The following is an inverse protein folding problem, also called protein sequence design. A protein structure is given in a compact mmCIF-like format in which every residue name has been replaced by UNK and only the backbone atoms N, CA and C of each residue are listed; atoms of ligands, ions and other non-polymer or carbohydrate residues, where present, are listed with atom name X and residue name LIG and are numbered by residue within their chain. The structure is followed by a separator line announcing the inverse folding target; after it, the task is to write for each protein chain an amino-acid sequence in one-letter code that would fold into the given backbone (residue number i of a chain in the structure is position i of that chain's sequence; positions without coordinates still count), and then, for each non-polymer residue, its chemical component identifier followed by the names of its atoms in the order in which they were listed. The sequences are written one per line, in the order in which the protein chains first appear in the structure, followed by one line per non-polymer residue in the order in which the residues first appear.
data_IF_102913943332
#
_entry.id   IF_102913943332
#
_cell.length_a   1.000
_cell.length_b   1.000
_cell.length_c   1.000
_cell.angle_alpha   90.00
_cell.angle_beta   90.00
_cell.angle_gamma   90.00
#
_symmetry.space_group_name_H-M   'P 1'
#
loop_
_entity.id
_entity.type
_entity.pdbx_description
1 polymer ?
#
# COMPACT_ATOMS: atom_id res chain seq x y z
N UNK A 1 18.50 18.89 -17.95
CA UNK A 1 17.71 18.22 -17.33
C UNK A 1 18.39 17.14 -15.81
N UNK A 2 18.05 18.28 -14.93
CA UNK A 2 18.65 17.19 -13.61
C UNK A 2 17.62 15.71 -13.32
N UNK A 3 18.04 14.88 -13.09
CA UNK A 3 17.82 13.40 -12.82
C UNK A 3 16.86 13.69 -11.89
N UNK A 4 14.65 13.86 -11.67
CA UNK A 4 14.40 13.86 -10.87
C UNK A 4 14.80 13.33 -9.35
N UNK A 5 15.55 12.51 -9.19
CA UNK A 5 16.09 11.91 -7.82
C UNK A 5 17.06 12.87 -7.17
N UNK A 6 18.39 13.37 -7.94
CA UNK A 6 18.82 14.40 -7.62
C UNK A 6 18.26 15.28 -7.01
N UNK A 7 16.93 15.80 -7.77
CA UNK A 7 16.28 16.86 -6.72
C UNK A 7 15.50 16.90 -5.37
N UNK A 8 15.05 15.58 -5.29
CA UNK A 8 14.50 15.32 -3.93
C UNK A 8 15.52 14.88 -2.67
N UNK A 9 16.62 14.29 -3.55
CA UNK A 9 17.78 13.94 -2.73
C UNK A 9 18.21 15.59 -2.45
N UNK A 10 18.56 16.22 -3.31
CA UNK A 10 19.10 17.64 -2.77
C UNK A 10 18.26 18.25 -1.75
N UNK A 11 16.68 17.61 -1.55
CA UNK A 11 16.13 18.63 -0.34
C UNK A 11 16.50 17.66 0.84
N UNK A 12 16.77 18.07 1.96
CA UNK A 12 17.05 17.38 3.14
C UNK A 12 15.59 16.90 3.87
N UNK A 13 14.54 17.64 3.72
CA UNK A 13 13.35 16.94 4.46
C UNK A 13 12.91 15.80 3.57
N UNK A 14 12.94 16.23 2.49
CA UNK A 14 12.15 15.19 1.52
C UNK A 14 13.33 13.99 1.57
N UNK A 15 14.59 13.79 1.53
CA UNK A 15 15.59 13.01 1.79
C UNK A 15 15.76 12.20 2.83
N UNK A 16 15.12 12.74 4.02
CA UNK A 16 15.13 11.61 5.40
C UNK A 16 13.78 11.49 5.07
N UNK A 17 12.91 12.13 5.01
CA UNK A 17 11.45 11.53 4.60
C UNK A 17 11.58 10.05 3.90
N UNK A 18 12.10 9.98 2.56
CA UNK A 18 12.61 9.00 1.81
C UNK A 18 13.05 7.81 2.59
N UNK A 19 13.91 8.42 3.33
CA UNK A 19 14.54 7.32 4.46
C UNK A 19 13.75 6.42 5.14
N UNK A 20 12.78 7.70 5.61
CA UNK A 20 12.10 6.60 6.66
C UNK A 20 11.18 5.77 6.15
N UNK A 21 10.59 6.45 5.11
CA UNK A 21 9.57 5.35 3.99
C UNK A 21 10.51 4.03 3.57
N UNK A 22 11.52 4.33 3.27
CA UNK A 22 12.33 2.95 2.74
C UNK A 22 12.48 1.96 4.09
N UNK A 23 13.06 2.30 5.02
CA UNK A 23 13.36 1.82 6.20
C UNK A 23 12.34 1.39 7.14
N UNK A 24 11.20 2.02 7.15
CA UNK A 24 10.24 1.24 7.71
C UNK A 24 8.88 0.32 6.51
N UNK A 25 9.59 1.03 5.28
CA UNK A 25 8.55 -0.11 4.25
C UNK A 25 9.20 -1.74 3.75
N UNK A 26 10.82 -1.19 4.44
CA UNK A 26 11.54 -2.82 4.17
C UNK A 26 10.86 -3.33 5.52
N UNK A 27 10.84 -3.23 6.86
CA UNK A 27 10.62 -4.28 7.70
C UNK A 27 8.93 -4.72 7.45
N UNK A 28 7.90 -3.34 7.12
CA UNK A 28 6.75 -4.05 6.99
C UNK A 28 6.46 -4.64 5.97
N UNK A 29 7.13 -4.64 4.63
CA UNK A 29 6.84 -5.74 3.64
C UNK A 29 8.09 -6.77 4.31
N UNK A 30 8.71 -7.49 4.73
CA UNK A 30 9.30 -8.65 5.30
C UNK A 30 8.23 -9.17 6.44
N UNK A 31 7.72 -8.78 7.35
CA UNK A 31 6.51 -8.72 8.52
C UNK A 31 5.52 -9.46 7.64
N UNK A 32 4.90 -8.72 6.85
CA UNK A 32 3.49 -9.32 5.82
C UNK A 32 3.77 -10.45 5.67
N UNK A 33 4.87 -11.18 4.76
CA UNK A 33 5.32 -12.02 4.04
C UNK A 33 5.32 -13.43 5.66
N UNK A 34 6.24 -13.27 6.62
CA UNK A 34 6.47 -14.05 7.61
C UNK A 34 5.55 -13.84 8.47
N UNK A 35 4.61 -12.71 8.40
CA UNK A 35 2.85 -13.55 9.56
C UNK A 35 2.62 -14.44 8.77
N UNK A 36 1.90 -14.90 7.99
CA UNK A 36 1.51 -15.81 7.34
C UNK A 36 2.28 -17.21 7.27
N UNK A 37 3.56 -17.18 7.15
CA UNK A 37 4.36 -18.28 6.95
C UNK A 37 4.52 -18.80 8.09
N UNK A 38 4.74 -18.11 9.44
CA UNK A 38 4.75 -18.18 10.79
C UNK A 38 3.19 -19.23 11.13
N UNK A 39 2.18 -18.08 10.84
CA UNK A 39 0.95 -18.93 11.16
C UNK A 39 0.91 -20.39 10.33
N UNK A 40 0.89 -20.73 9.30
CA UNK A 40 0.72 -21.53 8.67
C UNK A 40 2.40 -23.05 9.21
N UNK A 41 2.94 -22.20 9.77
CA UNK A 41 4.31 -23.34 10.10
C UNK A 41 3.74 -24.07 11.45
N UNK A 42 3.23 -22.67 12.05
CA UNK A 42 2.37 -23.00 13.88
C UNK A 42 1.18 -23.91 13.68
N UNK A 43 0.24 -23.90 12.68
CA UNK A 43 -1.28 -24.81 12.64
C UNK A 43 -1.31 -25.67 11.77
N UNK A 44 -0.26 -25.54 10.09
CA UNK A 44 -0.50 -26.35 8.96
C UNK A 44 -1.82 -25.71 8.26
N UNK A 45 -2.63 -24.75 8.75
CA UNK A 45 -3.90 -24.08 7.65
C UNK A 45 -3.39 -22.81 7.16
N UNK A 46 -4.15 -23.25 6.06
CA UNK A 46 -4.02 -21.94 4.96
C UNK A 46 -5.07 -20.57 5.28
N UNK A 47 -6.32 -21.13 6.01
CA UNK A 47 -6.69 -19.99 6.06
C UNK A 47 -6.38 -19.40 7.12
N UNK A 48 -6.33 -19.73 7.98
CA UNK A 48 -5.56 -19.08 9.22
C UNK A 48 -4.26 -18.06 9.29
N UNK A 49 -3.35 -18.90 8.19
CA UNK A 49 -2.49 -17.71 7.30
C UNK A 49 -2.94 -16.63 6.50
N UNK A 50 -4.46 -16.63 5.65
CA UNK A 50 -5.08 -15.63 5.19
C UNK A 50 -5.40 -14.55 6.16
N UNK A 51 -5.76 -15.12 7.31
CA UNK A 51 -6.68 -14.44 8.65
C UNK A 51 -5.12 -13.40 8.54
N UNK A 52 -3.95 -13.22 8.60
CA UNK A 52 -2.72 -12.66 9.06
C UNK A 52 -2.88 -10.85 7.84
N UNK A 53 -3.34 -11.41 6.20
CA UNK A 53 -3.80 -10.66 5.55
C UNK A 53 -4.93 -9.43 6.04
N UNK A 54 -5.84 -10.50 5.97
CA UNK A 54 -7.45 -9.58 6.84
C UNK A 54 -7.22 -8.84 8.00
N UNK A 55 -6.47 -9.61 9.11
CA UNK A 55 -6.06 -8.56 10.25
C UNK A 55 -5.44 -7.13 9.49
N UNK A 56 -4.50 -7.31 9.08
CA UNK A 56 -3.66 -5.87 8.85
C UNK A 56 -4.89 -5.17 7.54
N UNK A 57 -5.27 -5.60 6.76
CA UNK A 57 -6.49 -4.62 6.57
C UNK A 57 -7.59 -4.51 6.97
N UNK A 58 -8.49 -5.58 7.92
CA UNK A 58 -9.47 -4.89 8.74
C UNK A 58 -9.87 -3.59 8.60
N UNK A 59 -8.55 -2.61 9.32
CA UNK A 59 -9.01 -1.39 9.87
C UNK A 59 -9.00 -0.45 8.78
N UNK A 60 -8.91 -0.57 7.18
CA UNK A 60 -9.01 0.18 6.30
C UNK A 60 -10.40 0.69 5.95
N UNK A 61 -11.36 -0.13 6.26
CA UNK A 61 -12.45 0.62 6.16
C UNK A 61 -13.11 1.92 7.36
N UNK A 62 -12.33 1.69 8.26
CA UNK A 62 -12.17 2.95 9.40
C UNK A 62 -11.18 3.87 9.06
N UNK A 63 -10.85 4.08 8.09
CA UNK A 63 -9.82 4.71 7.47
C UNK A 63 -10.41 6.29 7.45
N UNK A 64 -11.35 6.80 7.39
CA UNK A 64 -12.26 8.32 7.35
C UNK A 64 -12.08 8.89 8.63
N UNK A 65 -12.46 7.48 9.79
CA UNK A 65 -12.75 7.78 11.34
C UNK A 65 -11.06 8.06 11.77
N UNK A 66 -10.17 7.03 11.52
CA UNK A 66 -8.41 7.02 12.10
C UNK A 66 -7.46 8.43 11.44
N UNK A 67 -8.16 8.58 10.16
CA UNK A 67 -7.45 9.82 9.37
C UNK A 67 -7.57 11.29 10.41
N UNK A 68 -9.13 11.35 11.02
CA UNK A 68 -9.51 12.24 12.05
C UNK A 68 -7.97 12.56 12.88
N UNK A 69 -7.22 11.61 13.08
CA UNK A 69 -6.77 11.60 14.64
C UNK A 69 -5.14 12.74 13.77
N UNK A 70 -4.83 12.42 12.88
CA UNK A 70 -3.73 13.11 11.81
C UNK A 70 -4.02 14.74 11.55
N UNK A 71 -5.77 15.02 11.57
CA UNK A 71 -6.11 16.51 10.85
C UNK A 71 -6.48 17.20 12.28
N UNK A 72 -6.54 16.16 13.58
CA UNK A 72 -6.21 16.83 14.95
C UNK A 72 -4.88 17.00 15.57
N UNK A 73 -4.10 16.02 15.45
CA UNK A 73 -2.95 16.61 15.98
C UNK A 73 -2.00 16.84 14.98
N UNK A 74 -0.54 17.21 15.96
CA UNK A 74 0.55 17.58 14.60
C UNK A 74 0.77 16.37 14.58
N UNK A 75 1.48 16.11 12.60
CA UNK A 75 1.51 15.37 12.02
C UNK A 75 2.69 14.50 12.07
N UNK A 76 3.74 15.20 12.72
CA UNK A 76 5.58 14.53 13.02
C UNK A 76 5.43 14.13 14.34
N UNK A 77 5.10 14.73 15.24
CA UNK A 77 4.93 14.05 16.46
C UNK A 77 4.05 13.07 16.80
N UNK A 78 2.55 13.21 15.88
CA UNK A 78 1.84 11.75 15.55
C UNK A 78 2.61 10.40 15.26
N UNK A 79 3.44 10.63 13.60
CA UNK A 79 4.58 10.21 13.09
C UNK A 79 5.70 9.43 14.01
N UNK A 80 5.98 10.33 14.40
CA UNK A 80 6.88 10.05 15.78
C UNK A 80 6.71 8.77 16.93
N UNK A 81 5.06 9.07 17.65
CA UNK A 81 4.22 8.33 18.24
C UNK A 81 4.04 6.88 17.74
N UNK A 82 3.70 7.22 16.67
CA UNK A 82 2.59 5.82 16.09
C UNK A 82 4.12 4.60 15.58
N UNK A 83 5.11 5.66 15.14
CA UNK A 83 6.39 4.37 14.81
C UNK A 83 6.82 3.76 16.01
N UNK A 84 7.15 4.66 17.13
CA UNK A 84 7.24 4.30 18.79
C UNK A 84 6.36 3.34 19.10
N UNK A 85 5.23 3.24 18.81
CA UNK A 85 4.24 2.65 19.44
C UNK A 85 4.18 1.18 19.00
N UNK A 86 4.68 1.13 17.46
CA UNK A 86 4.88 -0.33 16.25
C UNK A 86 5.75 -0.77 16.99
N UNK A 87 7.53 0.19 17.35
CA UNK A 87 8.63 -0.31 17.88
C UNK A 87 8.49 -1.21 19.33
N UNK A 88 7.38 -0.49 20.38
CA UNK A 88 7.05 -1.31 21.35
C UNK A 88 6.26 -2.50 21.13
N UNK A 89 5.57 -2.42 20.25
CA UNK A 89 4.19 -3.84 20.15
C UNK A 89 4.80 -4.58 19.68
N UNK A 90 5.67 -4.32 18.76
CA UNK A 90 6.52 -5.89 17.96
C UNK A 90 6.63 -7.15 18.69
N UNK A 91 7.57 -6.27 19.59
CA UNK A 91 8.63 -7.59 20.70
C UNK A 91 7.52 -8.12 21.60
N UNK A 92 6.40 -7.47 21.48
CA UNK A 92 5.06 -8.81 22.20
C UNK A 92 5.08 -9.92 21.29
N UNK A 93 5.45 -10.33 19.96
CA UNK A 93 5.31 -11.02 19.13
C UNK A 93 5.97 -12.25 19.92
N UNK A 94 7.08 -12.56 20.62
CA UNK A 94 8.09 -13.02 21.30
C UNK A 94 7.22 -14.21 22.48
N UNK A 95 5.93 -13.55 22.97
CA UNK A 95 5.02 -14.35 23.67
C UNK A 95 4.71 -15.67 22.74
N UNK A 96 4.56 -15.45 21.53
CA UNK A 96 3.78 -16.19 20.85
C UNK A 96 4.16 -17.61 20.01
N UNK A 97 4.22 -18.68 20.87
CA UNK A 97 5.52 -19.92 21.12
C UNK A 97 4.31 -21.26 20.92
N UNK A 98 3.23 -21.21 20.26
CA UNK A 98 2.27 -21.98 19.42
C UNK A 98 1.23 -21.89 18.85
N UNK A 99 0.30 -22.63 18.93
CA UNK A 99 -0.76 -22.13 18.31
C UNK A 99 -1.90 -21.68 19.16
N UNK A 100 -2.00 -22.01 20.29
CA UNK A 100 -2.59 -21.00 21.61
C UNK A 100 -2.97 -19.88 21.72
N UNK A 101 -1.62 -19.28 21.30
CA UNK A 101 -1.03 -17.56 21.67
C UNK A 101 -1.47 -17.06 20.40
N UNK A 102 -1.45 -17.58 19.23
CA UNK A 102 -1.93 -16.79 17.76
C UNK A 102 -2.78 -15.47 17.93
N UNK A 103 -3.65 -15.48 18.99
CA UNK A 103 -4.27 -14.31 19.24
C UNK A 103 -3.50 -12.66 19.55
N UNK A 104 -2.53 -13.25 19.92
CA UNK A 104 -1.67 -11.92 20.28
C UNK A 104 -0.98 -11.75 19.15
N UNK A 105 -0.60 -12.43 18.15
CA UNK A 105 -0.13 -12.44 16.68
C UNK A 105 -0.93 -11.49 15.91
N UNK A 106 -2.41 -12.32 15.95
CA UNK A 106 -3.87 -11.22 15.29
C UNK A 106 -4.03 -10.14 15.83
N UNK A 107 -4.02 -10.03 17.02
CA UNK A 107 -4.48 -8.70 18.04
C UNK A 107 -2.78 -7.66 17.56
N UNK A 108 -1.98 -7.92 17.61
CA UNK A 108 -0.64 -7.39 16.85
C UNK A 108 -1.01 -6.75 15.73
N UNK A 109 -1.22 -7.28 14.52
CA UNK A 109 -1.24 -7.17 13.11
C UNK A 109 -2.69 -6.00 13.31
N UNK A 110 -3.69 -6.66 13.42
CA UNK A 110 -5.20 -5.70 13.75
C UNK A 110 -4.74 -3.92 14.47
N UNK A 111 -3.49 -3.95 15.16
CA UNK A 111 -3.30 -2.40 15.84
C UNK A 111 -1.96 -2.04 14.49
N UNK A 112 -1.12 -2.94 13.92
CA UNK A 112 -0.24 -2.90 13.01
C UNK A 112 -1.15 -1.90 11.90
N UNK A 113 -2.60 -2.85 11.69
CA UNK A 113 -3.00 -2.19 10.41
C UNK A 113 -3.54 -1.02 10.60
N UNK A 114 -4.13 -0.64 11.86
CA UNK A 114 -5.03 0.37 12.19
C UNK A 114 -4.53 1.57 12.24
N UNK A 115 -2.91 1.35 12.71
CA UNK A 115 -1.59 2.24 12.96
C UNK A 115 -1.05 2.72 11.32
N UNK A 116 -1.12 1.96 10.25
CA UNK A 116 -0.84 2.13 9.58
C UNK A 116 -1.46 2.97 8.92
N UNK A 117 -3.08 2.88 9.00
CA UNK A 117 -4.03 3.94 8.18
C UNK A 117 -4.02 5.16 8.84
N UNK A 118 -3.60 5.33 9.90
CA UNK A 118 -3.26 6.81 10.71
C UNK A 118 -1.73 7.42 9.78
N UNK A 119 -0.72 6.63 10.07
CA UNK A 119 0.37 7.04 9.49
C UNK A 119 0.34 7.43 7.53
N UNK A 120 -0.45 6.58 6.90
CA UNK A 120 -0.53 7.31 5.68
C UNK A 120 -1.32 8.33 5.43
N UNK A 121 -2.29 9.07 6.42
CA UNK A 121 -2.76 9.84 6.58
C UNK A 121 -2.16 11.08 6.86
N UNK A 122 -1.55 10.74 7.96
CA UNK A 122 -0.54 11.71 8.17
C UNK A 122 0.88 12.20 7.65
N UNK A 123 1.27 11.05 7.04
CA UNK A 123 2.20 11.27 6.10
C UNK A 123 1.68 12.01 4.44
N UNK A 124 0.28 11.68 4.28
CA UNK A 124 -0.04 12.45 3.42
C UNK A 124 -0.09 13.56 3.52
N UNK A 125 -0.37 14.20 4.34
CA UNK A 125 -0.99 15.89 4.90
C UNK A 125 0.60 16.13 5.10
N UNK A 126 1.66 15.78 6.21
CA UNK A 126 2.89 16.08 6.17
C UNK A 126 3.40 16.78 4.77
N UNK A 127 3.46 15.98 3.96
CA UNK A 127 4.14 16.00 2.50
C UNK A 127 3.58 17.56 1.76
N UNK A 128 2.01 17.51 1.79
CA UNK A 128 1.63 18.13 1.12
C UNK A 128 1.67 19.70 1.55
N UNK A 129 2.72 19.67 3.03
CA UNK A 129 3.20 21.00 3.93
C UNK A 129 4.58 21.17 3.84
N UNK A 130 4.85 20.30 3.39
CA UNK A 130 6.68 19.76 3.98
C UNK A 130 7.28 20.76 2.71
N UNK A 131 7.31 19.75 1.17
CA UNK A 131 7.69 20.15 0.04
C UNK A 131 6.60 21.18 -0.90
N UNK A 132 7.51 21.66 -1.76
CA UNK A 132 6.98 22.65 -2.73
C UNK A 132 6.31 21.65 -3.81
N UNK A 133 5.26 21.89 -3.98
CA UNK A 133 4.25 21.43 -5.18
C UNK A 133 4.49 21.03 -6.36
N UNK A 134 5.88 21.36 -7.19
CA UNK A 134 6.49 21.25 -7.72
C UNK A 134 7.30 19.93 -7.25
N UNK A 135 7.87 19.59 -6.07
CA UNK A 135 8.63 18.58 -5.88
C UNK A 135 8.18 17.41 -5.73
N UNK A 136 6.72 17.43 -5.21
CA UNK A 136 5.70 16.87 -4.79
C UNK A 136 5.21 15.30 -6.10
N UNK A 137 5.21 15.81 -7.16
CA UNK A 137 4.96 14.58 -8.49
C UNK A 137 6.03 13.86 -8.32
N UNK A 138 7.39 14.46 -8.37
CA UNK A 138 9.18 13.68 -7.90
C UNK A 138 8.98 12.84 -6.80
N UNK A 139 8.63 13.35 -5.92
CA UNK A 139 8.45 12.51 -4.92
C UNK A 139 7.79 11.67 -5.02
N UNK A 140 6.61 11.70 -5.01
CA UNK A 140 5.18 10.37 -5.01
C UNK A 140 5.85 9.45 -6.16
N UNK A 141 6.38 9.94 -6.86
CA UNK A 141 7.18 8.77 -8.24
C UNK A 141 8.15 7.92 -7.62
N UNK A 142 9.02 8.91 -6.84
CA UNK A 142 10.65 7.56 -6.00
C UNK A 142 9.84 7.29 -4.65
N UNK A 143 8.97 7.61 -4.11
CA UNK A 143 8.39 6.85 -2.93
C UNK A 143 7.68 5.44 -3.71
N UNK A 144 7.47 5.78 -4.69
CA UNK A 144 6.34 4.79 -5.16
C UNK A 144 7.36 3.55 -5.54
N UNK A 145 8.21 3.57 -6.13
CA UNK A 145 9.68 2.99 -6.78
C UNK A 145 10.13 2.49 -5.41
N UNK A 146 10.09 3.54 -4.39
CA UNK A 146 10.59 2.58 -3.56
C UNK A 146 9.86 1.81 -2.76
N UNK A 147 8.56 1.95 -2.36
CA UNK A 147 7.78 0.99 -2.12
C UNK A 147 7.81 -0.05 -2.30
N UNK A 148 7.57 -0.24 -3.97
CA UNK A 148 7.61 -0.86 -4.84
C UNK A 148 8.83 -1.91 -5.09
N UNK A 149 10.10 -1.44 -5.06
CA UNK A 149 11.24 -2.09 -4.66
C UNK A 149 11.02 -2.85 -3.10
N UNK A 150 10.65 -2.16 -2.28
CA UNK A 150 10.69 -3.19 -1.07
C UNK A 150 9.59 -4.17 -1.05
N UNK A 151 8.97 -4.29 -1.61
CA UNK A 151 7.92 -5.19 -1.60
C UNK A 151 8.67 -6.55 -2.73
N UNK A 152 10.02 -6.18 -3.12
CA UNK A 152 10.02 -7.24 -4.10
C UNK A 152 11.34 -7.59 -3.12
N UNK A 153 12.60 -7.06 -2.31
CA UNK A 153 13.34 -7.61 -1.64
C UNK A 153 12.91 -7.81 -0.27
N UNK A 154 12.40 -7.16 0.35
CA UNK A 154 12.50 -7.15 1.68
C UNK A 154 11.69 -8.55 2.23
N UNK A 155 10.15 -9.22 1.22
CA UNK A 155 9.98 -10.87 1.24
C UNK A 155 10.86 -11.67 1.27
N UNK A 156 11.99 -11.47 0.20
CA UNK A 156 12.66 -12.51 0.16
C UNK A 156 14.16 -12.48 1.22
N UNK A 157 14.13 -11.31 1.68
CA UNK A 157 15.30 -11.40 2.99
C UNK A 157 14.14 -11.64 4.51
N UNK A 158 13.18 -11.50 4.57
CA UNK A 158 11.96 -11.78 5.46
C UNK A 158 12.38 -13.00 5.75
N UNK A 159 11.84 -14.07 4.26
CA UNK A 159 11.89 -15.46 4.43
C UNK A 159 13.04 -16.30 4.88
N UNK A 160 14.57 -15.61 4.34
CA UNK A 160 15.64 -16.26 4.89
C UNK A 160 15.96 -15.75 6.32
N UNK A 161 15.65 -14.95 6.87
CA UNK A 161 15.08 -14.18 8.37
C UNK A 161 14.73 -15.20 9.19
N UNK A 162 12.87 -15.57 8.45
CA UNK A 162 12.52 -16.57 9.30
C UNK A 162 12.69 -17.84 9.07
N UNK A 163 13.40 -18.45 8.35
CA UNK A 163 14.13 -19.96 7.98
C UNK A 163 15.19 -19.70 8.92
N UNK A 164 16.27 -18.85 8.95
CA UNK A 164 17.26 -18.72 10.25
C UNK A 164 16.63 -18.50 11.44
N UNK A 165 16.18 -17.54 11.80
CA UNK A 165 15.71 -17.04 12.92
C UNK A 165 14.72 -17.55 13.70
N UNK A 166 13.25 -17.85 12.85
CA UNK A 166 12.21 -18.05 13.32
C UNK A 166 11.54 -16.04 13.14
N UNK A 167 9.72 -16.14 13.78
CA UNK A 167 9.28 -15.18 13.62
C UNK A 167 9.53 -14.43 14.36
N UNK A 168 9.41 -14.26 15.78
CA UNK A 168 9.92 -13.18 16.75
C UNK A 168 10.78 -12.62 16.35
N UNK A 169 11.64 -13.36 15.52
CA UNK A 169 13.29 -12.18 15.18
C UNK A 169 13.08 -11.45 13.89
N UNK A 170 12.30 -11.64 13.19
CA UNK A 170 11.91 -10.72 12.16
C UNK A 170 10.93 -9.49 12.85
N UNK A 171 10.02 -9.88 13.28
CA UNK A 171 9.35 -8.98 14.59
C UNK A 171 9.96 -8.16 14.92
N UNK A 172 10.81 -8.42 15.56
CA UNK A 172 12.58 -7.62 16.25
C UNK A 172 12.82 -6.54 15.15
N UNK A 173 13.20 -7.24 14.28
CA UNK A 173 13.58 -6.14 13.02
C UNK A 173 12.74 -5.11 13.00
N UNK A 174 11.74 -5.31 12.23
CA UNK A 174 10.57 -4.27 11.76
C UNK A 174 10.33 -3.64 13.00
N UNK A 175 10.24 -3.92 14.52
CA UNK A 175 10.53 -2.98 15.55
C UNK A 175 12.05 -2.00 15.54
N UNK A 176 12.62 -2.57 15.47
CA UNK A 176 14.07 -1.88 14.73
C UNK A 176 14.17 -0.60 13.66
N UNK A 177 13.04 -1.15 12.70
CA UNK A 177 12.89 -0.11 11.09
C UNK A 177 12.09 0.84 11.77
N UNK A 178 11.01 0.33 12.62
CA UNK A 178 10.44 1.61 12.89
C UNK A 178 10.80 2.47 13.97
N UNK A 179 11.74 2.19 15.10
CA UNK A 179 12.59 2.60 15.84
C UNK A 179 13.47 3.64 14.94
N UNK A 180 13.83 3.20 13.89
CA UNK A 180 14.99 3.81 12.91
C UNK A 180 14.08 5.24 11.98
N UNK A 181 12.85 4.74 11.65
CA UNK A 181 12.11 5.93 11.03
C UNK A 181 11.79 6.74 12.08
N UNK A 182 11.26 6.50 13.25
CA UNK A 182 11.25 7.24 14.35
C UNK A 182 12.38 8.57 14.46
N UNK A 183 13.43 8.15 14.62
CA UNK A 183 14.40 8.49 14.83
C UNK A 183 14.80 9.82 13.83
N UNK A 184 14.17 9.43 12.27
CA UNK A 184 14.51 10.23 10.87
C UNK A 184 12.96 10.97 10.72
N UNK A 185 12.13 11.04 11.56
CA UNK A 185 11.10 11.64 11.78
C UNK A 185 11.21 12.62 12.73
N UNK A 186 12.15 12.91 13.63
CA UNK A 186 12.68 13.39 14.72
C UNK A 186 13.48 14.26 14.52
N UNK A 187 14.41 14.06 12.95
CA UNK A 187 14.71 14.76 12.47
C UNK A 187 14.62 15.93 11.64
N UNK A 188 13.40 15.41 10.86
CA UNK A 188 12.73 16.58 10.19
C UNK A 188 12.78 18.08 10.78
N UNK A 189 12.69 18.97 10.04
CA UNK A 189 12.59 20.73 10.77
C UNK A 189 11.36 21.35 9.81
N UNK A 190 10.11 20.55 9.82
CA UNK A 190 8.88 20.95 9.17
C UNK A 190 8.14 22.03 10.50
N UNK A 191 7.62 23.03 9.84
CA UNK A 191 7.53 23.99 10.60
C UNK A 191 5.82 23.33 10.33
N UNK A 192 5.55 22.92 11.29
CA UNK A 192 3.79 22.81 10.95
C UNK A 192 2.98 23.69 11.72
N UNK A 193 2.02 24.38 11.26
CA UNK A 193 0.75 25.24 11.64
C UNK A 193 0.00 24.32 12.42
N UNK A 194 0.08 24.83 14.04
CA UNK A 194 -1.07 24.19 14.83
C UNK A 194 -1.83 23.92 14.32
N UNK A 195 -3.20 22.84 14.14
CA UNK A 195 -3.92 22.33 13.43
C UNK A 195 -5.13 23.59 14.49
N UNK A 196 -6.08 24.31 13.29
CA UNK A 196 -7.17 25.57 14.18
C UNK A 196 -7.59 24.95 15.16
N UNK A 197 -7.85 24.98 16.23
CA UNK A 197 -8.80 24.68 17.28
C UNK A 197 -9.92 25.18 17.42
N UNK A 198 -10.14 25.86 16.29
CA UNK A 198 -11.72 26.29 15.79
C UNK A 198 -12.74 24.78 16.31
N UNK A 199 -13.66 24.73 17.68
CA UNK A 199 -14.36 23.62 17.70
C UNK A 199 -15.85 24.33 16.85
N UNK A 200 -16.03 24.86 15.31
CA UNK A 200 -16.75 24.53 15.03
C UNK A 200 -17.99 23.50 15.33
N UNK A 201 -19.11 23.81 14.72
CA UNK A 201 -20.18 23.06 15.78
C UNK A 201 -19.47 21.56 15.29
N UNK A 202 -20.16 20.94 16.48
CA UNK A 202 -19.28 19.47 16.30
C UNK A 202 -20.34 18.55 15.60
N UNK A 203 -18.95 18.67 14.45
CA UNK A 203 -19.83 17.66 12.98
C UNK A 203 -19.50 16.59 12.73
N UNK A 204 -20.60 15.55 13.01
CA UNK A 204 -20.35 14.07 13.32
C UNK A 204 -19.20 13.65 12.49
N UNK A 205 -18.24 12.55 12.91
CA UNK A 205 -17.15 12.07 12.35
C UNK A 205 -17.87 11.48 10.49
N UNK A 206 -19.18 11.32 10.72
CA UNK A 206 -19.97 10.66 9.50
C UNK A 206 -20.06 11.94 8.24
N UNK A 207 -20.51 13.25 9.04
CA UNK A 207 -20.64 14.38 8.27
C UNK A 207 -19.47 14.45 7.87
N UNK A 208 -17.79 14.28 8.19
CA UNK A 208 -16.92 15.10 8.03
C UNK A 208 -16.35 13.75 6.79
N UNK A 209 -16.31 12.44 7.07
CA UNK A 209 -16.22 11.73 5.70
C UNK A 209 -17.09 11.37 4.66
N UNK A 210 -18.89 11.83 4.97
CA UNK A 210 -19.29 12.56 3.49
C UNK A 210 -18.66 13.84 2.39
N UNK A 211 -18.18 14.38 3.72
CA UNK A 211 -17.36 15.90 2.74
C UNK A 211 -16.65 14.75 1.55
N UNK A 212 -15.40 14.34 2.73
CA UNK A 212 -14.35 13.65 1.21
C UNK A 212 -15.17 12.91 0.34
N UNK A 213 -15.78 12.28 0.59
CA UNK A 213 -16.27 11.53 -0.90
C UNK A 213 -17.42 12.06 -1.78
N UNK A 214 -18.02 13.24 -1.05
CA UNK A 214 -19.00 14.35 -1.87
C UNK A 214 -18.25 15.07 -2.38
N UNK A 215 -17.26 15.34 -2.05
CA UNK A 215 -16.26 16.38 -2.78
C UNK A 215 -16.05 15.29 -3.90
N UNK A 216 -15.13 14.36 -3.93
CA UNK A 216 -14.83 13.31 -4.89
C UNK A 216 -15.87 13.13 -6.04
N UNK A 217 -16.95 12.93 -5.54
CA UNK A 217 -18.13 12.51 -6.32
C UNK A 217 -18.75 13.96 -7.08
N UNK A 218 -18.90 14.86 -6.60
CA UNK A 218 -18.98 16.17 -7.49
C UNK A 218 -17.99 16.77 -8.60
N UNK A 219 -16.95 16.31 -8.06
CA UNK A 219 -16.12 16.55 -9.01
C UNK A 219 -16.05 16.08 -10.37
N UNK A 220 -15.88 16.68 -11.90
CA UNK A 220 -16.29 16.09 -12.71
C UNK A 220 -15.38 15.24 -13.53
N UNK A 221 -14.10 15.82 -12.83
CA UNK A 221 -12.24 15.22 -13.49
C UNK A 221 -12.47 13.83 -12.24
N UNK A 222 -12.66 14.08 -10.75
CA UNK A 222 -12.05 13.31 -9.70
C UNK A 222 -12.87 11.91 -9.72
N UNK A 223 -14.56 11.95 -10.13
CA UNK A 223 -15.27 10.63 -9.80
C UNK A 223 -15.07 9.67 -11.08
N UNK A 224 -14.99 10.12 -12.05
CA UNK A 224 -14.45 8.91 -12.65
C UNK A 224 -13.05 8.37 -12.76
N UNK A 225 -12.25 8.82 -12.35
CA UNK A 225 -10.78 8.18 -11.94
C UNK A 225 -11.08 7.54 -10.56
N UNK A 226 -11.88 7.43 -9.34
CA UNK A 226 -12.18 7.15 -8.66
C UNK A 226 -12.64 5.47 -9.12
N UNK A 227 -13.75 6.01 -9.68
CA UNK A 227 -14.36 4.77 -10.09
C UNK A 227 -13.52 3.90 -10.53
N UNK A 228 -12.73 4.30 -11.66
CA UNK A 228 -11.93 3.98 -12.39
C UNK A 228 -10.71 2.87 -11.57
N UNK A 229 -10.11 3.12 -10.93
CA UNK A 229 -9.24 3.01 -10.23
C UNK A 229 -10.35 2.26 -8.87
N UNK A 230 -11.16 2.40 -8.10
CA UNK A 230 -11.70 1.15 -7.57
C UNK A 230 -11.80 0.12 -8.28
N UNK A 231 -12.46 0.12 -9.66
CA UNK A 231 -13.30 -1.03 -9.84
C UNK A 231 -11.81 -1.84 -10.75
N UNK A 232 -11.01 -1.09 -10.91
CA UNK A 232 -9.78 -2.10 -11.80
C UNK A 232 -9.31 -2.51 -10.05
N UNK A 233 -8.77 -1.88 -9.08
CA UNK A 233 -8.88 -2.39 -7.59
C UNK A 233 -9.49 -3.87 -7.36
N UNK A 234 -10.46 -3.92 -7.30
CA UNK A 234 -11.76 -4.89 -7.25
C UNK A 234 -11.17 -6.25 -8.43
N UNK A 235 -10.55 -6.42 -9.60
CA UNK A 235 -10.71 -6.98 -10.72
C UNK A 235 -9.14 -6.98 -10.09
N UNK A 236 -8.07 -6.50 -9.78
CA UNK A 236 -6.71 -6.72 -8.94
C UNK A 236 -6.92 -7.77 -8.07
N UNK A 237 -7.21 -7.21 -7.37
CA UNK A 237 -8.40 -8.48 -5.72
C UNK A 237 -7.92 -9.62 -6.20
N UNK A 238 -9.25 -9.72 -7.45
CA UNK A 238 -9.59 -11.65 -7.86
C UNK A 238 -8.38 -11.73 -8.44
N UNK A 239 -7.82 -11.56 -9.46
CA UNK A 239 -6.63 -11.83 -10.04
C UNK A 239 -5.46 -11.60 -9.19
N UNK A 240 -5.27 -11.32 -7.89
CA UNK A 240 -4.49 -11.72 -6.86
C UNK A 240 -4.90 -12.95 -6.29
N UNK A 241 -6.06 -13.41 -5.80
CA UNK A 241 -6.00 -14.75 -5.69
C UNK A 241 -6.07 -15.98 -6.48
N UNK A 242 -5.90 -15.53 -7.92
CA UNK A 242 -5.85 -16.93 -8.56
C UNK A 242 -4.43 -17.22 -9.38
N UNK A 243 -3.61 -16.23 -8.50
CA UNK A 243 -2.03 -16.09 -8.92
C UNK A 243 -1.57 -17.74 -8.85
N UNK A 244 -1.78 -17.94 -7.54
CA UNK A 244 -1.37 -19.53 -6.84
C UNK A 244 -2.01 -20.74 -7.95
N UNK A 245 -3.32 -20.45 -8.30
CA UNK A 245 -3.68 -21.31 -9.28
C UNK A 245 -3.38 -21.21 -10.65
N UNK A 246 -3.04 -20.38 -10.97
CA UNK A 246 -1.92 -19.65 -12.16
C UNK A 246 -0.50 -20.51 -12.19
N UNK A 247 0.33 -20.43 -11.22
CA UNK A 247 1.35 -21.88 -11.24
C UNK A 247 0.97 -22.63 -11.56
N UNK A 248 0.36 -23.55 -10.67
CA UNK A 248 0.47 -24.77 -10.62
C UNK A 248 -0.77 -25.33 -11.96
N UNK A 249 -1.41 -24.26 -12.72
CA UNK A 249 -2.12 -24.81 -14.08
C UNK A 249 -0.71 -24.56 -14.99
N UNK A 250 0.63 -24.27 -14.45
CA UNK A 250 1.80 -24.02 -15.15
C UNK A 250 2.37 -25.41 -15.01
N UNK A 251 1.96 -26.06 -14.24
CA UNK A 251 2.80 -27.39 -13.27
C UNK A 251 4.19 -27.18 -12.64
N UNK A 252 4.05 -25.67 -12.30
CA UNK A 252 5.17 -25.60 -11.01
C UNK A 252 4.82 -25.91 -10.03
N UNK A 253 5.81 -25.58 -8.69
CA UNK A 253 5.57 -25.24 -6.84
C UNK A 253 5.29 -23.83 -7.03
N UNK A 254 4.60 -23.70 -5.60
CA UNK A 254 4.22 -22.40 -5.32
C UNK A 254 5.43 -21.04 -5.05
N UNK A 255 6.29 -21.50 -4.87
CA UNK A 255 7.62 -20.93 -5.27
C UNK A 255 7.68 -19.83 -6.10
N UNK A 256 7.46 -20.71 -7.83
CA UNK A 256 6.91 -19.67 -9.16
C UNK A 256 6.16 -18.67 -8.69
N UNK A 257 4.94 -18.65 -7.73
CA UNK A 257 4.83 -17.16 -7.75
C UNK A 257 5.54 -16.20 -7.38
N UNK A 258 6.41 -16.80 -6.34
CA UNK A 258 7.61 -15.40 -6.47
C UNK A 258 8.30 -14.72 -7.66
N UNK A 259 8.63 -15.53 -8.57
CA UNK A 259 9.05 -15.19 -9.80
C UNK A 259 7.91 -14.29 -10.57
N UNK A 260 6.63 -14.52 -10.62
CA UNK A 260 6.16 -13.68 -11.30
C UNK A 260 5.45 -12.47 -10.16
N UNK A 261 5.71 -12.02 -9.12
CA UNK A 261 5.52 -11.20 -8.67
C UNK A 261 6.99 -10.44 -8.61
N UNK A 262 8.14 -10.91 -8.84
CA UNK A 262 9.58 -10.16 -9.31
C UNK A 262 8.77 -9.04 -10.68
N UNK A 263 8.55 -10.24 -11.78
CA UNK A 263 8.21 -9.62 -12.87
C UNK A 263 7.08 -8.29 -12.51
N UNK A 264 5.84 -8.72 -12.38
CA UNK A 264 5.20 -7.87 -11.63
C UNK A 264 5.81 -6.26 -11.15
N UNK A 265 6.81 -6.40 -10.28
CA UNK A 265 7.70 -5.72 -9.54
C UNK A 265 8.58 -4.75 -10.37
N UNK A 266 9.05 -5.38 -11.12
CA UNK A 266 10.03 -4.76 -12.73
C UNK A 266 9.15 -4.22 -13.42
N UNK A 267 7.58 -4.47 -13.47
CA UNK A 267 7.08 -3.27 -14.48
C UNK A 267 6.42 -2.00 -13.18
N UNK A 268 5.95 -2.44 -12.31
CA UNK A 268 5.75 -1.45 -11.44
C UNK A 268 6.42 -0.37 -11.10
N UNK A 269 8.07 -0.45 -10.56
CA UNK A 269 9.10 0.05 -10.64
C UNK A 269 9.62 0.93 -11.72
N UNK A 270 9.12 0.24 -12.68
CA UNK A 270 9.72 0.80 -14.63
C UNK A 270 8.42 2.41 -14.87
N UNK A 271 7.34 1.64 -14.55
CA UNK A 271 6.63 3.03 -14.14
C UNK A 271 5.87 4.16 -13.82
N UNK A 272 6.57 3.57 -12.02
CA UNK A 272 7.24 4.69 -10.88
C UNK A 272 8.10 5.71 -11.61
N UNK A 273 8.81 5.19 -12.36
CA UNK A 273 10.35 6.05 -12.51
C UNK A 273 9.57 7.18 -13.63
N UNK A 274 8.85 6.52 -15.09
CA UNK A 274 8.12 7.03 -15.88
C UNK A 274 7.15 7.93 -15.61
N UNK A 275 6.26 7.98 -14.85
CA UNK A 275 4.83 7.85 -14.34
C UNK A 275 4.58 9.46 -14.58
N UNK A 276 5.79 10.63 -13.89
CA UNK A 276 5.19 12.06 -14.42
C UNK A 276 5.99 12.64 -15.39
N UNK A 277 6.70 11.74 -16.14
CA UNK A 277 6.94 11.93 -17.54
C UNK A 277 5.53 12.22 -18.75
N UNK A 278 4.95 10.53 -18.06
CA UNK A 278 4.13 10.09 -18.98
C UNK A 278 2.73 10.88 -18.40
N UNK A 279 2.50 11.47 -17.36
CA UNK A 279 1.35 11.77 -16.90
C UNK A 279 1.57 13.46 -17.40
N UNK A 280 2.34 14.26 -17.60
CA UNK A 280 2.73 14.98 -18.38
C UNK A 280 2.30 15.51 -19.89
N UNK A 281 3.20 14.35 -20.60
CA UNK A 281 2.62 14.24 -21.68
C UNK A 281 1.40 13.67 -22.07
N UNK A 282 -0.01 12.58 -21.54
CA UNK A 282 -0.94 12.10 -21.56
C UNK A 282 -2.10 13.01 -20.77
N UNK A 283 -1.87 13.44 -19.59
CA UNK A 283 -2.56 13.49 -19.08
C UNK A 283 -3.46 12.35 -17.99
N UNK A 284 -4.04 12.84 -17.27
CA UNK A 284 -4.69 12.09 -15.82
C UNK A 284 -5.70 10.84 -16.74
N UNK A 285 -6.06 11.11 -17.38
CA UNK A 285 -7.35 10.43 -17.61
C UNK A 285 -6.59 8.98 -18.80
N UNK A 286 -6.14 9.80 -19.51
CA UNK A 286 -5.19 8.97 -20.92
C UNK A 286 -4.30 7.95 -20.21
N UNK A 287 -3.03 8.61 -18.70
CA UNK A 287 -2.47 7.62 -18.46
C UNK A 287 -3.17 6.83 -17.60
N UNK A 288 -4.36 7.01 -16.71
CA UNK A 288 -5.36 5.62 -16.62
C UNK A 288 -5.54 4.80 -17.17
N UNK A 289 -6.17 5.07 -18.01
CA UNK A 289 -6.93 4.11 -19.56
C UNK A 289 -5.94 3.41 -20.14
N UNK A 290 -4.63 3.88 -20.30
CA UNK A 290 -3.68 3.22 -20.86
C UNK A 290 -3.20 2.32 -20.27
N UNK A 291 -3.31 2.54 -19.22
CA UNK A 291 -2.71 1.41 -17.68
C UNK A 291 -3.56 0.21 -17.80
N UNK A 292 -4.94 0.96 -17.56
CA UNK A 292 -6.40 -0.03 -17.21
C UNK A 292 -6.47 -1.61 -18.90
N UNK A 293 -5.97 -0.47 -19.55
CA UNK A 293 -6.01 -1.34 -20.77
C UNK A 293 -5.03 -2.50 -20.86
N UNK A 294 -3.81 -1.65 -20.25
CA UNK A 294 -2.47 -2.66 -20.57
C UNK A 294 -2.87 -4.13 -19.11
N UNK A 295 -3.49 -3.38 -18.29
CA UNK A 295 -3.75 -4.50 -17.33
C UNK A 295 -4.52 -5.84 -17.33
N UNK A 296 -5.87 -5.21 -17.84
CA UNK A 296 -6.90 -6.21 -18.59
C UNK A 296 -6.67 -7.18 -19.65
N UNK A 297 -5.55 -6.42 -20.68
CA UNK A 297 -4.87 -7.14 -21.73
C UNK A 297 -3.84 -8.53 -21.12
N UNK A 298 -3.45 -8.04 -20.25
CA UNK A 298 -2.26 -9.07 -19.62
C UNK A 298 -2.82 -9.89 -18.92
N UNK A 299 -4.04 -9.32 -17.75
CA UNK A 299 -4.61 -10.53 -16.79
C UNK A 299 -5.04 -11.87 -17.95
N UNK A 300 -6.19 -11.20 -19.48
CA UNK A 300 -6.67 -12.42 -19.90
C UNK A 300 -5.11 -12.90 -21.02
N UNK A 301 -4.35 -12.68 -21.25
CA UNK A 301 -3.32 -13.24 -21.93
C UNK A 301 -2.79 -14.46 -20.88
N UNK A 302 -3.07 -14.07 -19.46
CA UNK A 302 -2.10 -14.80 -18.35
C UNK A 302 -2.81 -16.48 -18.43
N UNK A 303 -4.35 -16.33 -19.10
CA UNK A 303 -4.87 -17.62 -19.52
C UNK A 303 -4.22 -18.65 -20.21
N UNK A 304 -3.52 -17.95 -21.36
CA UNK A 304 -2.25 -19.19 -21.71
C UNK A 304 -1.28 -19.81 -21.18
N UNK A 305 -1.13 -21.19 -20.82
CA UNK A 305 -0.89 -22.03 -20.23
C UNK A 305 1.28 -21.73 -20.69
N UNK A 306 1.47 -20.81 -20.59
CA UNK A 306 3.40 -20.65 -21.11
C UNK A 306 4.06 -19.75 -20.09
N UNK A 307 4.90 -19.99 -19.07
CA UNK A 307 5.79 -19.54 -18.38
C UNK A 307 6.02 -18.14 -18.91
N UNK A 308 6.67 -17.92 -20.24
CA UNK A 308 7.12 -16.66 -21.03
C UNK A 308 6.02 -15.87 -20.84
N UNK A 309 4.63 -16.38 -21.37
CA UNK A 309 3.31 -15.10 -21.55
C UNK A 309 2.98 -15.06 -20.14
N UNK A 310 2.79 -15.44 -19.01
CA UNK A 310 2.60 -15.33 -17.49
C UNK A 310 3.57 -14.55 -16.95
N UNK A 311 5.10 -14.75 -17.19
CA UNK A 311 5.39 -13.82 -16.83
C UNK A 311 5.52 -12.51 -17.72
N UNK A 312 5.97 -12.21 -18.81
CA UNK A 312 5.42 -11.10 -19.74
C UNK A 312 4.07 -10.19 -19.22
N UNK A 313 2.87 -11.10 -18.77
CA UNK A 313 1.71 -10.86 -18.59
C UNK A 313 1.74 -10.03 -17.05
N UNK A 314 2.62 -10.32 -16.20
CA UNK A 314 2.50 -10.28 -14.69
C UNK A 314 3.66 -8.73 -14.75
N UNK A 315 4.89 -8.43 -15.53
CA UNK A 315 4.99 -7.37 -15.66
C UNK A 315 4.55 -6.50 -16.74
N UNK A 316 3.24 -6.90 -17.11
CA UNK A 316 2.25 -5.97 -17.86
C UNK A 316 1.31 -5.37 -16.87
N UNK A 317 0.86 -5.96 -16.08
CA UNK A 317 -0.16 -6.00 -14.90
C UNK A 317 0.79 -4.71 -13.77
N UNK A 318 1.98 -5.30 -13.61
CA UNK A 318 2.89 -3.97 -12.99
C UNK A 318 3.39 -3.05 -13.54
N UNK A 319 3.33 -2.94 -14.96
CA UNK A 319 3.29 -1.39 -15.64
C UNK A 319 1.72 -1.11 -15.94
N UNK A 320 1.07 -1.60 -15.99
CA UNK A 320 -0.57 -1.17 -16.06
C UNK A 320 -1.26 -0.19 -14.66
N UNK A 321 -1.82 -1.17 -13.63
CA UNK A 321 -2.07 -0.82 -12.29
C UNK A 321 -1.14 0.09 -11.64
N UNK A 322 -0.01 0.63 -11.83
CA UNK A 322 -0.13 1.45 -10.69
C UNK A 322 -0.51 2.63 -11.73
N UNK A 323 -0.15 2.86 -13.25
CA UNK A 323 -0.81 3.68 -13.74
C UNK A 323 -2.24 4.74 -13.40
N UNK A 324 -3.26 3.84 -13.18
CA UNK A 324 -5.00 4.49 -12.69
C UNK A 324 -4.54 5.13 -10.71
N UNK A 325 -3.78 4.14 -10.05
CA UNK A 325 -3.30 5.01 -8.68
C UNK A 325 -2.71 5.86 -8.82
N UNK A 326 -1.82 6.59 -9.53
CA UNK A 326 -1.31 7.79 -9.59
C UNK A 326 -1.89 8.59 -10.41
N UNK A 327 -2.34 8.27 -11.73
CA UNK A 327 -3.09 9.37 -12.10
C UNK A 327 -4.16 9.40 -10.87
N UNK A 328 -4.94 8.90 -10.04
CA UNK A 328 -5.90 9.63 -9.38
C UNK A 328 -5.72 10.20 -8.06
N UNK A 329 -4.39 9.64 -7.74
CA UNK A 329 -4.09 10.33 -6.12
C UNK A 329 -3.17 11.91 -6.44
N UNK A 330 -2.43 11.96 -7.85
CA UNK A 330 -2.14 12.90 -8.39
C UNK A 330 -3.32 13.56 -8.60
N UNK A 331 -4.75 13.53 -9.22
CA UNK A 331 -5.31 14.24 -9.76
C UNK A 331 -6.21 15.09 -8.04
N UNK A 332 -6.54 14.27 -7.57
CA UNK A 332 -6.93 14.74 -5.97
C UNK A 332 -5.89 15.81 -5.29
N UNK A 333 -4.38 15.22 -5.38
CA UNK A 333 -4.06 16.06 -4.82
C UNK A 333 -3.58 17.50 -5.51
N UNK A 334 -4.02 17.97 -6.70
CA UNK A 334 -3.95 18.79 -7.58
C UNK A 334 -4.99 19.52 -7.50
N UNK A 335 -6.57 18.69 -7.61
CA UNK A 335 -7.78 19.59 -7.89
C UNK A 335 -8.55 19.91 -6.53
N UNK A 336 -8.11 19.48 -5.14
CA UNK A 336 -8.48 19.43 -4.27
C UNK A 336 -7.95 20.56 -3.03
N UNK A 337 -8.74 21.36 -2.62
CA UNK A 337 -8.21 22.27 -1.60
C UNK A 337 -7.52 21.92 -0.33
N UNK A 338 -6.73 23.02 0.53
CA UNK A 338 -5.63 21.94 1.16
C UNK A 338 -6.62 21.61 2.29
N UNK A 339 -7.93 22.65 3.00
CA UNK A 339 -9.22 22.00 3.52
C UNK A 339 -9.32 20.62 3.88
N UNK A 340 -9.44 20.49 2.55
CA UNK A 340 -10.47 19.28 2.11
C UNK A 340 -9.34 18.03 1.81
N UNK A 341 -8.12 18.23 1.42
CA UNK A 341 -6.95 17.22 0.95
C UNK A 341 -7.06 16.11 1.71
N UNK A 342 -7.13 15.92 3.23
CA UNK A 342 -7.00 14.89 4.34
C UNK A 342 -7.86 14.29 4.05
N UNK A 343 -9.26 15.06 4.11
CA UNK A 343 -10.34 13.87 4.11
C UNK A 343 -10.69 13.65 2.58
N UNK A 344 -10.49 14.08 1.33
CA UNK A 344 -10.34 13.55 -0.01
C UNK A 344 -9.32 12.51 -0.25
N UNK A 345 -7.94 12.58 0.05
CA UNK A 345 -6.94 11.35 0.59
C UNK A 345 -7.92 10.36 0.97
N UNK A 346 -8.05 10.74 2.39
CA UNK A 346 -8.04 8.89 2.98
C UNK A 346 -9.51 8.39 2.66
N UNK A 347 -10.77 9.32 1.92
CA UNK A 347 -11.65 9.14 1.04
C UNK A 347 -11.70 8.13 -0.35
N UNK A 348 -10.43 8.82 -1.25
CA UNK A 348 -9.85 8.19 -1.77
C UNK A 348 -9.09 6.61 -1.67
N UNK A 349 -7.95 6.44 -1.04
CA UNK A 349 -7.59 5.53 -0.28
C UNK A 349 -8.74 4.15 0.34
N UNK A 350 -9.77 4.94 0.60
CA UNK A 350 -10.84 3.95 0.99
C UNK A 350 -11.32 2.66 -0.14
N UNK A 351 -12.36 3.86 -1.15
CA UNK A 351 -12.56 3.57 -2.16
C UNK A 351 -11.81 3.01 -3.59
N UNK A 352 -10.28 3.07 -3.17
CA UNK A 352 -9.43 2.51 -4.01
C UNK A 352 -9.29 1.12 -3.53
N UNK A 353 -9.22 0.89 -2.31
CA UNK A 353 -8.20 -0.20 -1.45
C UNK A 353 -9.36 -1.40 -0.71
N UNK A 354 -10.59 -1.06 -0.49
CA UNK A 354 -11.58 -1.56 0.06
C UNK A 354 -12.02 -2.34 -1.15
N UNK A 355 -12.27 -2.06 -2.30
CA UNK A 355 -12.88 -2.65 -3.28
C UNK A 355 -11.69 -3.94 -3.63
N UNK A 356 -10.22 -3.57 -3.38
CA UNK A 356 -9.35 -4.70 -3.27
C UNK A 356 -9.34 -6.18 -2.24
N UNK A 357 -10.23 -5.52 -1.37
CA UNK A 357 -10.02 -6.56 -0.01
C UNK A 357 -11.33 -7.30 -0.38
N UNK A 358 -12.56 -6.97 -1.14
CA UNK A 358 -13.50 -7.82 -1.40
C UNK A 358 -13.02 -8.77 -2.32
N UNK A 359 -12.70 -7.84 -3.56
CA UNK A 359 -12.06 -8.77 -4.82
C UNK A 359 -11.14 -10.11 -3.90
N UNK A 360 -10.34 -9.18 -3.86
CA UNK A 360 -9.20 -11.05 -2.69
C UNK A 360 -10.06 -11.92 -2.31
N UNK A 361 -11.21 -11.69 -1.69
CA UNK A 361 -12.44 -12.70 -0.40
C UNK A 361 -13.20 -13.30 -1.84
N UNK A 362 -13.84 -12.55 -2.77
CA UNK A 362 -14.53 -13.11 -3.68
C UNK A 362 -14.02 -13.77 -4.57
N UNK A 363 -11.86 -13.63 -4.96
CA UNK A 363 -11.56 -14.33 -5.52
C UNK A 363 -11.01 -15.68 -4.96
N UNK A 364 -10.60 -15.49 -3.64
CA UNK A 364 -10.87 -16.67 -3.41
C UNK A 364 -11.76 -17.90 -3.12
N UNK A 365 -12.81 -17.39 -2.91
CA UNK A 365 -13.73 -18.13 -3.08
C UNK A 365 -14.42 -18.77 -4.43
N UNK A 366 -14.26 -18.18 -5.26
CA UNK A 366 -14.42 -18.13 -6.84
C UNK A 366 -13.05 -19.78 -6.96
N UNK A 367 -11.88 -18.89 -7.00
CA UNK A 367 -10.84 -20.25 -7.81
C UNK A 367 -11.26 -21.71 -6.56
N UNK A 368 -11.87 -21.79 -5.43
CA UNK A 368 -12.22 -22.99 -5.07
C UNK A 368 -13.72 -23.63 -5.83
N UNK A 369 -14.42 -22.90 -6.73
CA UNK A 369 -15.86 -23.33 -7.28
C UNK A 369 -15.46 -23.35 -8.74
N UNK A 370 -14.40 -22.51 -9.59
CA UNK A 370 -14.29 -22.17 -10.87
C UNK A 370 -12.72 -22.42 -11.10
N UNK A 371 -12.30 -23.30 -12.43
CA UNK A 371 -11.80 -23.44 -13.11
C UNK A 371 -10.60 -21.77 -13.34
N UNK A 372 -9.43 -21.82 -12.40
CA UNK A 372 -8.99 -20.54 -13.23
C UNK A 372 -8.41 -19.70 -14.40
N UNK A 373 -8.91 -20.85 -15.33
CA UNK A 373 -8.81 -20.28 -16.53
C UNK A 373 -10.47 -19.70 -17.74
N UNK A 374 -11.03 -19.72 -16.37
CA UNK A 374 -13.04 -19.04 -16.59
C UNK A 374 -12.97 -18.01 -16.20
N UNK A 375 -11.91 -17.68 -14.81
CA UNK A 375 -12.17 -16.72 -14.24
C UNK A 375 -11.37 -15.44 -14.50
N UNK A 376 -10.14 -15.48 -15.64
CA UNK A 376 -9.36 -14.86 -15.79
C UNK A 376 -9.51 -13.58 -16.85
N UNK A 377 -10.54 -14.52 -18.13
CA UNK A 377 -11.22 -13.58 -19.09
C UNK A 377 -12.33 -12.59 -18.54
#
# INVERSE_FOLDING_TARGET
MTWTGARVLGDRDAGLYLAAVVVSGFGTSAMWLVAGVWVKDLTGSDGLAALCVFALWAPTPAGPALGTLADRTRRRPLLLGTNLLLAALLPVLYAVDGPGSLWILFGVLLVYGAVGVVQDAAESALLATALDGGLLGDFNGLRMTANEGMKLLAPLVGAGLYTAYGGPRVALLDAVTFALAAGVYALLRVRETPPSRDPGPAESLRARTAEGVRHLRRHPRLWPLVLAGGTTMLFAGINGATVYAVAEGLGHSPAFVGLLYVAQGAGSVTVGLLSGTLLRRLGERRFAACGIALTAVAVVLRAVPLDAVALACSAGVGLGLPCVLVAAFTAVQRETPAELLGRASASLNTLLYAPNAVGLALGAGLVELVDHRVLLP
#
